data_IF_875027266035
#
_entry.id   IF_875027266035
#
_cell.length_a   1.000
_cell.length_b   1.000
_cell.length_c   1.000
_cell.angle_alpha   90.00
_cell.angle_beta   90.00
_cell.angle_gamma   90.00
#
_symmetry.space_group_name_H-M   'P 1'
#
loop_
_entity.id
_entity.type
_entity.pdbx_description
1 polymer ?
#
# COMPACT_ATOMS: atom_id res chain seq x y z
N UNK A 1 1.41 18.35 13.27
CA UNK A 1 0.80 17.89 12.08
C UNK A 1 1.99 17.47 11.04
N UNK A 2 2.05 16.84 10.72
CA UNK A 2 2.90 15.84 9.38
C UNK A 2 2.67 17.30 8.18
N UNK A 3 3.00 18.06 7.87
CA UNK A 3 2.97 18.87 6.62
C UNK A 3 4.34 19.27 5.72
N UNK A 4 4.24 18.87 4.37
CA UNK A 4 5.70 19.59 3.63
C UNK A 4 5.96 20.81 3.53
N UNK A 5 7.27 21.32 3.43
CA UNK A 5 7.12 22.46 3.54
C UNK A 5 6.39 23.14 2.21
N UNK A 6 6.69 22.83 1.01
CA UNK A 6 6.24 23.64 -0.20
C UNK A 6 5.47 21.86 -0.79
N UNK A 7 4.53 22.45 -1.99
CA UNK A 7 3.88 21.90 -3.14
C UNK A 7 2.72 20.57 -2.76
N UNK A 8 2.06 20.29 -3.50
CA UNK A 8 1.17 19.11 -3.17
C UNK A 8 1.67 17.73 -2.24
N UNK A 9 1.03 17.48 -1.76
CA UNK A 9 1.11 15.74 -0.72
C UNK A 9 -0.31 15.48 -0.67
N UNK A 10 -0.55 14.60 -0.55
CA UNK A 10 -1.30 13.50 -0.59
C UNK A 10 -1.26 12.06 0.55
N UNK A 11 -1.64 11.47 0.78
CA UNK A 11 -1.37 9.80 1.92
C UNK A 11 -0.55 10.14 1.81
N UNK A 12 -0.49 9.37 3.29
CA UNK A 12 1.02 9.02 3.63
C UNK A 12 0.77 7.58 4.01
N UNK A 13 2.36 6.74 3.66
CA UNK A 13 2.41 5.22 3.66
C UNK A 13 3.75 5.12 3.78
N UNK A 14 4.01 3.48 4.32
CA UNK A 14 5.21 2.89 4.34
C UNK A 14 5.79 3.22 5.51
N UNK A 15 5.29 3.26 6.66
CA UNK A 15 5.79 3.65 8.12
C UNK A 15 6.40 2.72 8.83
N UNK A 16 7.80 3.26 8.97
CA UNK A 16 8.79 2.06 9.50
C UNK A 16 9.22 2.60 10.60
N UNK A 17 9.89 1.41 11.74
CA UNK A 17 11.01 2.30 12.66
C UNK A 17 12.52 1.71 12.34
N UNK A 18 13.42 2.47 12.27
CA UNK A 18 14.41 2.24 12.16
C UNK A 18 15.76 2.68 12.49
N UNK A 19 16.61 2.28 13.99
CA UNK A 19 17.77 2.41 14.05
C UNK A 19 16.99 3.78 15.07
N UNK A 20 16.11 3.76 15.46
CA UNK A 20 15.56 4.37 16.83
C UNK A 20 15.08 5.86 15.93
N UNK A 21 14.66 5.76 14.64
CA UNK A 21 13.82 6.55 13.93
C UNK A 21 12.94 5.91 13.44
N UNK A 22 11.96 6.96 13.43
CA UNK A 22 10.25 6.50 12.76
C UNK A 22 10.77 7.32 11.29
N UNK A 23 10.24 6.73 9.60
CA UNK A 23 10.52 6.96 8.87
C UNK A 23 8.58 6.59 8.25
N UNK A 24 8.21 7.82 7.56
CA UNK A 24 7.17 7.67 6.76
C UNK A 24 7.44 8.80 5.59
N UNK A 25 6.66 8.00 4.48
CA UNK A 25 6.64 8.20 3.38
C UNK A 25 5.05 9.18 2.33
N UNK A 26 5.10 9.59 1.61
CA UNK A 26 3.73 10.06 1.07
C UNK A 26 3.95 10.55 -0.91
N UNK A 27 2.88 10.55 -0.80
CA UNK A 27 2.36 10.90 -2.11
C UNK A 27 3.11 12.19 -2.25
N UNK A 28 3.93 12.97 -3.29
CA UNK A 28 4.21 14.45 -3.16
C UNK A 28 4.64 14.66 -5.06
N UNK A 29 3.89 15.55 -5.32
CA UNK A 29 4.57 16.55 -6.55
C UNK A 29 5.48 17.51 -6.00
N UNK A 30 6.49 17.11 -6.63
CA UNK A 30 7.84 17.98 -5.78
C UNK A 30 8.03 19.43 -6.70
N UNK A 31 7.43 19.55 -7.88
CA UNK A 31 7.59 21.14 -8.35
C UNK A 31 6.47 21.65 -8.50
N UNK A 32 4.91 21.09 -8.03
CA UNK A 32 3.40 22.19 -7.99
C UNK A 32 2.94 21.76 -6.91
N UNK A 33 2.06 22.84 -7.09
CA UNK A 33 0.59 22.43 -5.89
C UNK A 33 -0.02 21.67 -6.63
N UNK A 34 0.08 21.28 -7.24
CA UNK A 34 -1.62 20.66 -7.68
C UNK A 34 -1.09 18.90 -8.43
N UNK A 35 -2.18 18.11 -8.04
CA UNK A 35 -1.33 16.78 -8.39
C UNK A 35 -0.80 16.80 -9.92
N UNK A 36 -0.02 16.03 -10.18
CA UNK A 36 0.79 15.82 -10.97
C UNK A 36 1.38 14.54 -11.17
N UNK A 37 3.22 14.48 -11.70
CA UNK A 37 4.07 13.40 -11.71
C UNK A 37 4.42 13.44 -9.78
N UNK A 38 4.02 11.85 -9.54
CA UNK A 38 4.03 11.87 -8.23
C UNK A 38 5.48 11.02 -7.96
N UNK A 39 5.85 11.85 -6.90
CA UNK A 39 7.05 11.11 -6.21
C UNK A 39 6.93 10.10 -4.74
N UNK A 40 7.64 9.94 -4.15
CA UNK A 40 7.81 9.59 -2.78
C UNK A 40 8.50 10.58 -1.64
N UNK A 41 7.88 11.54 -1.21
CA UNK A 41 8.26 12.49 -0.51
C UNK A 41 8.94 11.53 1.15
N UNK A 42 9.48 12.31 1.89
CA UNK A 42 9.68 11.77 3.05
C UNK A 42 10.07 12.25 3.94
N UNK A 43 10.08 11.43 5.05
CA UNK A 43 9.85 12.57 6.13
C UNK A 43 10.53 11.19 7.86
N UNK A 44 11.20 11.97 8.62
CA UNK A 44 11.66 10.91 9.44
C UNK A 44 11.68 12.40 11.23
N UNK A 45 11.60 11.01 11.99
CA UNK A 45 11.56 11.47 13.35
C UNK A 45 11.81 10.55 14.38
N UNK A 46 12.14 11.07 15.63
CA UNK A 46 13.02 10.31 16.90
C UNK A 46 11.36 10.02 17.20
N UNK A 47 10.29 10.25 17.42
CA UNK A 47 9.79 10.51 18.66
C UNK A 47 7.42 10.38 17.83
N UNK A 48 7.57 10.58 16.54
CA UNK A 48 6.50 10.86 15.87
C UNK A 48 5.82 12.25 16.10
N UNK A 49 6.46 13.20 16.90
CA UNK A 49 5.91 14.50 16.92
C UNK A 49 6.56 15.38 15.76
N UNK A 50 7.72 15.54 16.20
CA UNK A 50 8.76 16.12 15.41
C UNK A 50 9.17 15.02 14.56
N UNK A 51 8.33 16.34 13.48
CA UNK A 51 8.87 15.39 11.73
C UNK A 51 10.05 16.38 10.75
N UNK A 52 10.75 16.16 10.22
CA UNK A 52 12.05 16.58 10.17
C UNK A 52 11.34 16.21 7.91
N UNK A 53 11.45 17.07 7.08
CA UNK A 53 10.82 17.07 6.30
C UNK A 53 12.45 16.82 5.12
N UNK A 54 12.70 15.05 4.73
CA UNK A 54 13.74 15.18 3.89
C UNK A 54 13.57 15.53 2.25
N UNK A 55 14.68 14.70 1.61
CA UNK A 55 14.41 14.84 -0.01
C UNK A 55 13.37 14.01 0.06
N UNK A 56 12.92 13.94 -1.51
CA UNK A 56 12.08 12.66 -1.95
C UNK A 56 12.72 11.21 -1.85
N UNK A 57 12.55 10.50 -1.13
CA UNK A 57 12.79 9.15 -1.42
C UNK A 57 12.98 8.29 -2.98
N UNK A 58 12.23 8.27 -3.69
CA UNK A 58 12.03 8.00 -5.28
C UNK A 58 11.01 9.23 -6.17
N UNK A 59 11.92 9.22 -7.20
CA UNK A 59 10.98 10.01 -8.20
C UNK A 59 11.11 9.42 -9.35
N UNK A 60 10.10 9.22 -10.61
CA UNK A 60 9.45 8.55 -11.73
C UNK A 60 10.93 8.97 -12.83
N UNK A 61 11.93 8.01 -12.64
CA UNK A 61 12.74 7.85 -13.54
C UNK A 61 12.91 6.88 -14.81
N UNK A 62 12.28 5.88 -14.85
CA UNK A 62 12.03 4.71 -15.47
C UNK A 62 10.59 4.59 -16.30
N UNK A 63 10.87 3.66 -17.30
CA UNK A 63 9.56 3.49 -18.21
C UNK A 63 8.66 2.79 -17.63
N UNK A 64 8.96 2.02 -16.68
CA UNK A 64 8.20 1.38 -15.71
C UNK A 64 7.02 2.08 -14.79
N UNK A 65 7.80 3.23 -14.93
CA UNK A 65 7.24 4.13 -13.93
C UNK A 65 7.26 5.85 -14.08
N UNK A 66 7.19 6.01 -15.35
CA UNK A 66 7.04 7.39 -15.80
C UNK A 66 6.04 7.81 -15.68
N UNK A 67 4.61 8.08 -15.32
CA UNK A 67 3.68 8.49 -14.60
C UNK A 67 3.38 8.64 -13.76
N UNK A 68 4.36 7.89 -12.60
CA UNK A 68 4.38 8.23 -11.00
C UNK A 68 4.83 7.07 -10.30
N UNK A 69 4.82 7.51 -9.32
CA UNK A 69 5.24 6.54 -7.88
C UNK A 69 4.43 6.99 -6.72
N UNK A 70 3.62 5.45 -7.08
CA UNK A 70 2.38 5.61 -5.90
C UNK A 70 2.36 4.88 -5.03
N UNK A 71 1.42 5.35 -3.94
CA UNK A 71 1.65 4.38 -2.57
C UNK A 71 1.77 3.14 -2.83
N UNK A 72 2.11 2.17 -1.16
CA UNK A 72 3.15 1.05 -1.27
C UNK A 72 3.35 1.18 0.04
N UNK A 73 4.33 0.14 0.67
CA UNK A 73 4.80 -0.01 2.08
C UNK A 73 6.21 -0.02 1.98
N UNK A 74 6.55 -0.34 3.24
CA UNK A 74 8.00 -0.31 3.94
C UNK A 74 8.19 -1.67 4.85
N UNK A 75 8.86 -2.10 4.28
CA UNK A 75 9.21 -3.71 5.22
C UNK A 75 10.49 -3.48 5.74
N UNK A 76 10.91 -4.41 6.70
CA UNK A 76 12.42 -4.26 6.90
C UNK A 76 12.79 -6.22 6.73
N UNK A 77 13.66 -5.97 5.71
CA UNK A 77 14.21 -7.78 5.18
C UNK A 77 14.77 -8.93 6.15
N UNK A 78 14.89 -10.13 5.66
CA UNK A 78 15.33 -10.90 6.31
C UNK A 78 17.03 -10.72 6.86
N UNK A 79 17.71 -9.42 6.14
CA UNK A 79 19.26 -8.97 6.27
C UNK A 79 18.79 -8.06 7.56
N UNK A 80 17.73 -7.35 7.94
CA UNK A 80 17.81 -6.18 8.45
C UNK A 80 17.65 -4.93 7.98
N UNK A 81 17.76 -4.87 6.65
CA UNK A 81 17.92 -3.64 5.40
C UNK A 81 16.01 -3.35 5.38
N UNK A 82 16.18 -2.01 5.04
CA UNK A 82 14.73 -1.74 4.98
C UNK A 82 14.53 -1.45 3.54
N UNK A 83 13.21 -1.97 3.28
CA UNK A 83 13.02 -2.26 1.75
C UNK A 83 11.50 -1.26 1.46
N UNK A 84 11.47 -1.01 0.48
CA UNK A 84 10.16 0.29 -0.06
C UNK A 84 9.68 -0.51 -1.53
N UNK A 85 8.77 -0.58 -1.56
CA UNK A 85 7.36 -1.41 -2.03
C UNK A 85 6.78 -0.79 -2.47
N UNK A 86 6.78 -0.51 -4.27
CA UNK A 86 5.83 0.77 -4.47
C UNK A 86 5.11 0.83 -5.91
N UNK A 87 3.85 1.05 -5.72
CA UNK A 87 3.25 1.11 -7.01
C UNK A 87 3.53 2.40 -8.25
N UNK A 88 4.27 0.89 -9.12
CA UNK A 88 4.92 1.78 -10.28
C UNK A 88 3.71 2.18 -11.40
N UNK A 89 3.78 3.17 -11.52
CA UNK A 89 2.59 4.18 -12.84
C UNK A 89 3.36 3.93 -13.92
N UNK A 90 3.61 2.87 -14.42
CA UNK A 90 3.83 3.04 -16.02
C UNK A 90 3.18 2.90 -17.12
N UNK A 91 3.24 2.23 -18.22
CA UNK A 91 2.22 2.18 -19.36
C UNK A 91 0.96 0.83 -18.77
N UNK A 92 1.84 0.54 -17.61
CA UNK A 92 0.92 -0.68 -17.08
C UNK A 92 1.04 -0.23 -15.59
N UNK A 93 0.18 -0.40 -14.51
CA UNK A 93 0.46 -0.45 -13.44
C UNK A 93 1.62 -1.84 -12.67
N UNK A 94 2.13 -1.60 -12.10
CA UNK A 94 2.75 -2.72 -11.70
C UNK A 94 3.74 -2.44 -10.15
N UNK A 95 4.44 -3.10 -10.10
CA UNK A 95 5.10 -3.10 -8.64
C UNK A 95 6.98 -2.43 -9.11
N UNK A 96 7.44 -1.81 -8.21
CA UNK A 96 8.90 -1.65 -8.05
C UNK A 96 9.20 -1.60 -6.40
N UNK A 97 10.42 -2.04 -6.44
CA UNK A 97 10.96 -2.09 -4.99
C UNK A 97 12.14 -1.10 -5.15
N UNK A 98 12.95 -0.64 -3.97
CA UNK A 98 14.00 -0.16 -3.91
C UNK A 98 14.39 -0.20 -2.39
N UNK A 99 16.08 0.09 -2.53
CA UNK A 99 17.23 -0.44 -1.69
C UNK A 99 17.47 1.19 -0.75
N UNK A 100 18.06 0.98 0.95
CA UNK A 100 18.54 2.26 1.09
C UNK A 100 19.66 2.32 0.65
N UNK A 101 20.47 3.34 -0.05
CA UNK A 101 22.16 3.72 -0.12
C UNK A 101 23.00 3.76 1.01
N UNK A 102 22.06 4.25 2.18
CA UNK A 102 22.88 4.88 3.31
C UNK A 102 22.08 4.63 4.50
N UNK A 103 22.64 4.20 5.56
CA UNK A 103 21.92 4.00 7.20
C UNK A 103 20.89 5.15 7.02
N UNK A 104 20.86 6.27 7.26
CA UNK A 104 19.84 7.26 7.31
C UNK A 104 18.54 7.06 6.90
N UNK A 105 18.45 6.43 6.15
CA UNK A 105 17.69 6.09 4.65
C UNK A 105 16.99 7.56 3.71
N UNK A 106 17.73 8.56 3.42
CA UNK A 106 17.56 9.82 2.85
C UNK A 106 17.81 9.14 1.04
N UNK A 107 19.05 8.37 0.90
CA UNK A 107 19.60 8.18 -0.21
C UNK A 107 18.44 6.48 -0.30
N UNK A 108 18.33 6.25 -1.90
CA UNK A 108 17.33 5.20 -2.24
C UNK A 108 18.00 5.02 -3.66
N UNK A 109 18.07 3.50 -4.02
CA UNK A 109 18.31 2.97 -5.51
C UNK A 109 17.52 2.30 -5.81
N UNK A 110 16.19 1.84 -7.10
CA UNK A 110 15.80 1.19 -7.46
C UNK A 110 16.17 0.04 -7.66
N UNK A 111 15.76 -1.66 -7.62
CA UNK A 111 16.35 -2.26 -7.81
C UNK A 111 16.39 -2.65 -9.41
N UNK A 112 17.42 -3.04 -9.75
CA UNK A 112 17.82 -3.16 -11.09
C UNK A 112 16.69 -3.91 -12.16
N UNK A 113 16.18 -5.02 -11.47
CA UNK A 113 15.39 -5.66 -12.25
C UNK A 113 13.80 -5.65 -12.10
N UNK A 114 13.69 -4.51 -11.40
CA UNK A 114 12.19 -3.69 -11.59
C UNK A 114 11.48 -3.48 -13.00
N UNK A 115 10.47 -3.69 -13.42
CA UNK A 115 9.31 -3.92 -12.15
C UNK A 115 9.16 -5.48 -11.67
N UNK A 116 9.07 -5.34 -10.07
CA UNK A 116 8.95 -7.12 -10.11
C UNK A 116 7.84 -7.47 -10.61
N UNK A 117 6.99 -6.81 -10.38
CA UNK A 117 5.32 -7.38 -11.02
C UNK A 117 5.11 -6.70 -11.95
N UNK A 118 5.12 -7.08 -13.65
CA UNK A 118 4.79 -6.18 -14.42
C UNK A 118 3.17 -5.56 -14.63
N UNK A 119 2.16 -6.19 -14.03
CA UNK A 119 0.81 -6.21 -14.38
C UNK A 119 0.60 -7.01 -13.35
N UNK A 120 -0.84 -6.91 -13.95
CA UNK A 120 -2.17 -7.40 -13.15
C UNK A 120 -1.80 -8.98 -13.51
N UNK A 121 -2.68 -10.24 -13.08
CA UNK A 121 -2.85 -11.39 -12.76
C UNK A 121 -3.88 -11.55 -14.35
N UNK A 122 -3.69 -12.62 -15.47
CA UNK A 122 -4.49 -12.93 -16.43
C UNK A 122 -5.48 -13.47 -15.72
N UNK A 123 -6.93 -13.04 -16.34
CA UNK A 123 -8.12 -13.32 -16.11
C UNK A 123 -8.79 -12.47 -15.78
N UNK A 124 -8.09 -11.30 -15.70
CA UNK A 124 -9.18 -10.08 -15.13
C UNK A 124 -8.85 -9.00 -15.94
N UNK A 125 -9.91 -7.88 -15.96
CA UNK A 125 -10.29 -6.79 -16.75
C UNK A 125 -9.75 -5.75 -16.47
N UNK A 126 -9.54 -5.40 -15.08
CA UNK A 126 -9.30 -4.26 -14.48
C UNK A 126 -7.70 -4.33 -14.92
N UNK A 127 -7.08 -3.12 -15.13
CA UNK A 127 -5.55 -2.83 -15.30
C UNK A 127 -5.06 -2.35 -14.33
N UNK A 128 -5.85 -1.65 -13.10
CA UNK A 128 -5.26 -0.58 -12.06
C UNK A 128 -5.42 -1.92 -10.94
N UNK A 129 -4.18 -1.57 -10.57
CA UNK A 129 -3.96 -2.27 -9.36
C UNK A 129 -3.06 -1.66 -8.40
N UNK A 130 -3.24 -1.24 -7.22
CA UNK A 130 -2.32 -0.24 -6.55
C UNK A 130 -2.41 -0.41 -5.10
N UNK A 131 -1.37 0.03 -4.37
CA UNK A 131 -1.22 0.52 -3.13
C UNK A 131 -0.80 -0.96 -2.33
N UNK A 132 0.38 -1.04 -1.94
CA UNK A 132 0.92 -2.21 -1.44
C UNK A 132 1.05 -2.23 0.01
N UNK A 133 0.66 -3.79 1.03
CA UNK A 133 0.74 -3.96 1.88
C UNK A 133 1.60 -4.95 1.89
N UNK A 134 2.83 -5.33 2.83
CA UNK A 134 3.69 -6.51 2.73
C UNK A 134 3.95 -7.24 4.38
N UNK A 135 3.68 -8.32 4.33
CA UNK A 135 4.00 -8.97 5.86
C UNK A 135 4.68 -10.55 5.52
N UNK A 136 5.18 -10.92 7.07
CA UNK A 136 5.54 -12.31 6.72
C UNK A 136 4.93 -13.10 7.80
N UNK A 137 4.92 -14.14 7.52
CA UNK A 137 4.24 -15.37 8.17
C UNK A 137 5.51 -16.73 8.12
N UNK A 138 5.63 -16.68 9.54
CA UNK A 138 7.04 -17.98 8.95
C UNK A 138 7.87 -17.30 8.12
N UNK A 139 8.31 -18.38 6.91
CA UNK A 139 9.88 -17.95 6.49
C UNK A 139 9.23 -17.04 5.01
N UNK A 140 7.75 -17.13 4.94
CA UNK A 140 6.74 -16.64 3.56
C UNK A 140 7.16 -14.70 3.78
N UNK A 141 7.13 -14.52 2.93
CA UNK A 141 6.74 -13.13 2.84
C UNK A 141 5.36 -13.32 1.66
N UNK A 142 4.23 -12.49 2.18
CA UNK A 142 3.35 -12.25 1.73
C UNK A 142 3.04 -10.75 0.95
N UNK A 143 2.24 -10.64 0.30
CA UNK A 143 1.92 -9.21 -0.11
C UNK A 143 0.46 -9.19 -0.76
N UNK A 144 -0.21 -7.80 -0.30
CA UNK A 144 -1.72 -7.83 -1.07
C UNK A 144 -1.76 -6.43 -1.66
N UNK A 145 -2.48 -6.61 -2.68
CA UNK A 145 -2.31 -5.63 -3.40
C UNK A 145 -3.83 -5.03 -3.59
N UNK A 146 -4.13 -3.56 -3.57
CA UNK A 146 -5.50 -2.87 -3.89
C UNK A 146 -5.90 -3.21 -5.07
N UNK A 147 -7.53 -3.68 -5.70
CA UNK A 147 -7.90 -4.09 -6.99
C UNK A 147 -9.63 -4.00 -6.81
N UNK A 148 -10.06 -4.17 -7.55
CA UNK A 148 -11.83 -4.57 -7.99
C UNK A 148 -11.81 -4.95 -9.16
N UNK A 149 -13.17 -5.94 -9.00
CA UNK A 149 -13.74 -6.73 -9.92
C UNK A 149 -14.64 -5.95 -10.39
N UNK A 150 -14.64 -5.72 -12.12
CA UNK A 150 -15.34 -5.20 -12.94
C UNK A 150 -16.36 -6.21 -14.18
N UNK A 151 -15.54 -7.34 -14.08
CA UNK A 151 -15.98 -8.41 -14.96
C UNK A 151 -17.49 -9.21 -14.17
N UNK A 152 -18.32 -8.39 -13.49
CA UNK A 152 -19.29 -8.88 -13.00
C UNK A 152 -20.60 -7.85 -13.01
N UNK A 153 -21.70 -8.44 -12.71
CA UNK A 153 -23.04 -7.34 -13.04
C UNK A 153 -23.05 -6.40 -11.64
N UNK A 154 -22.16 -6.40 -10.89
CA UNK A 154 -22.07 -5.78 -9.48
C UNK A 154 -20.58 -5.68 -9.59
N UNK A 155 -20.32 -4.42 -9.80
CA UNK A 155 -18.46 -4.46 -9.44
C UNK A 155 -18.38 -4.43 -7.91
N UNK A 156 -17.21 -5.07 -7.90
CA UNK A 156 -16.98 -4.42 -6.07
C UNK A 156 -15.21 -4.60 -5.80
N UNK A 157 -14.55 -4.30 -4.48
CA UNK A 157 -13.91 -4.31 -4.31
C UNK A 157 -12.78 -5.45 -3.57
N UNK A 158 -11.53 -5.48 -4.21
CA UNK A 158 -10.31 -6.87 -3.81
C UNK A 158 -9.41 -6.12 -3.63
N UNK A 159 -8.91 -7.70 -2.82
CA UNK A 159 -7.38 -7.42 -2.67
C UNK A 159 -6.83 -8.96 -3.63
N UNK A 160 -5.72 -8.39 -4.27
CA UNK A 160 -4.93 -9.70 -4.94
C UNK A 160 -4.02 -10.12 -3.66
N UNK A 161 -3.82 -11.34 -4.12
CA UNK A 161 -2.50 -12.11 -2.73
C UNK A 161 -1.72 -12.57 -3.65
N UNK A 162 -0.59 -12.24 -3.54
CA UNK A 162 1.07 -12.87 -3.50
C UNK A 162 1.84 -13.57 -2.42
N UNK A 163 3.05 -13.47 -2.98
CA UNK A 163 4.14 -14.71 -2.02
C UNK A 163 5.33 -14.70 -2.60
N UNK A 164 6.36 -14.41 -1.80
CA UNK A 164 7.33 -14.65 -1.94
C UNK A 164 8.72 -15.04 -1.52
N UNK A 165 9.83 -15.71 -1.13
CA UNK A 165 10.98 -16.00 -0.72
C UNK A 165 12.09 -14.86 -0.35
N UNK A 166 12.10 -14.07 -1.25
CA UNK A 166 12.97 -12.85 -1.33
C UNK A 166 12.70 -12.03 -1.38
N UNK A 167 11.37 -11.44 -1.44
CA UNK A 167 11.02 -10.05 -1.69
C UNK A 167 10.82 -9.40 -3.21
N UNK A 168 11.57 -10.11 -4.07
CA UNK A 168 12.22 -9.66 -5.41
C UNK A 168 11.57 -10.61 -6.41
N UNK A 169 10.96 -11.54 -6.15
CA UNK A 169 10.02 -12.79 -7.19
C UNK A 169 8.87 -13.15 -6.28
N UNK A 170 7.81 -12.53 -7.16
CA UNK A 170 6.19 -12.85 -6.52
C UNK A 170 5.39 -14.13 -7.26
N UNK A 171 5.02 -14.77 -6.55
CA UNK A 171 4.13 -15.41 -7.40
C UNK A 171 2.50 -14.90 -6.78
N UNK A 172 1.62 -14.63 -8.08
CA UNK A 172 0.40 -14.67 -7.94
C UNK A 172 -0.41 -15.71 -6.81
N UNK A 173 -1.29 -16.53 -6.06
CA UNK A 173 -1.99 -17.23 -5.46
C UNK A 173 -3.50 -16.65 -5.66
N UNK A 174 -4.27 -15.91 -5.36
CA UNK A 174 -5.83 -16.00 -5.45
C UNK A 174 -5.61 -14.42 -4.88
N UNK A 175 -7.13 -14.21 -5.11
CA UNK A 175 -7.54 -13.05 -3.97
C UNK A 175 -7.41 -13.59 -2.74
N UNK A 176 -7.20 -12.37 -1.70
CA UNK A 176 -6.98 -12.73 -0.71
C UNK A 176 -8.26 -12.45 0.22
N UNK A 177 -9.33 -12.04 -0.56
CA UNK A 177 -10.71 -11.56 0.22
C UNK A 177 -11.15 -10.19 -1.15
N UNK A 178 -12.61 -10.60 -1.03
CA UNK A 178 -13.41 -9.40 -1.66
C UNK A 178 -14.68 -9.20 -1.49
N UNK A 179 -14.87 -7.85 -2.34
CA UNK A 179 -16.23 -7.50 -1.46
C UNK A 179 -17.78 -8.24 -2.18
N UNK A 180 -18.92 -8.12 -0.91
CA UNK A 180 -19.99 -9.01 -1.04
C UNK A 180 -20.99 -7.99 -1.39
N UNK A 181 -21.33 -7.02 -2.56
CA UNK A 181 -22.56 -6.34 -2.53
C UNK A 181 -23.86 -6.75 -2.18
N UNK A 182 -24.13 -7.84 -2.17
CA UNK A 182 -25.46 -8.44 -1.15
C UNK A 182 -25.30 -8.13 0.25
N UNK A 183 -24.14 -7.88 0.50
CA UNK A 183 -24.01 -7.86 2.27
C UNK A 183 -23.49 -6.36 2.67
N UNK A 184 -22.70 -5.62 1.98
CA UNK A 184 -23.11 -4.03 1.97
C UNK A 184 -21.74 -4.05 0.92
N UNK A 185 -22.38 -2.53 1.21
CA UNK A 185 -21.47 -1.72 -0.20
C UNK A 185 -20.21 -1.82 -0.25
N UNK A 186 -19.51 -2.53 -0.88
CA UNK A 186 -17.87 -2.78 -0.84
C UNK A 186 -17.38 -2.01 -1.97
N UNK A 187 -17.88 -0.57 -2.74
CA UNK A 187 -17.52 0.10 -3.44
C UNK A 187 -16.98 -0.76 -4.81
N UNK A 188 -16.24 -0.04 -5.70
CA UNK A 188 -15.58 -0.66 -7.20
C UNK A 188 -14.07 -1.04 -6.91
N UNK A 189 -13.61 -0.64 -5.72
CA UNK A 189 -12.04 -1.10 -5.50
C UNK A 189 -11.56 -0.52 -4.21
N UNK A 190 -10.57 -1.85 -4.00
CA UNK A 190 -10.15 -1.44 -2.34
C UNK A 190 -8.49 -0.33 -2.20
N UNK A 191 -8.32 0.42 -1.69
CA UNK A 191 -7.16 1.42 -1.81
C UNK A 191 -6.24 1.27 -0.17
N UNK A 192 -4.96 1.68 -0.09
CA UNK A 192 -4.49 1.45 0.65
C UNK A 192 -4.95 0.57 1.87
N UNK A 193 -4.28 -0.71 1.63
CA UNK A 193 -4.81 -2.39 2.64
C UNK A 193 -3.85 -2.20 3.74
N UNK A 194 -4.95 -2.46 4.85
CA UNK A 194 -3.33 -2.86 5.86
C UNK A 194 -3.88 -4.41 6.04
N UNK A 195 -2.73 -5.17 6.31
CA UNK A 195 -3.14 -6.62 6.81
C UNK A 195 -2.34 -6.86 7.88
N UNK A 196 -3.11 -6.43 9.36
CA UNK A 196 -1.99 -6.77 11.02
C UNK A 196 -2.31 -7.59 11.63
N UNK A 197 -1.16 -8.41 11.80
CA UNK A 197 -1.69 -9.25 13.84
C UNK A 197 -2.00 -8.34 14.63
N UNK A 198 -2.98 -8.77 15.09
CA UNK A 198 -3.65 -8.13 16.54
C UNK A 198 -3.61 -9.06 17.35
N UNK A 199 -2.81 -9.09 18.70
CA UNK A 199 -4.15 -10.27 19.62
C UNK A 199 -4.39 -11.37 19.25
N UNK A 200 -3.67 -12.10 18.20
CA UNK A 200 -3.88 -13.61 17.34
C UNK A 200 -4.87 -13.56 16.52
N UNK A 201 -5.30 -12.60 16.59
CA UNK A 201 -6.34 -12.15 14.99
C UNK A 201 -5.71 -11.70 14.02
N UNK A 202 -6.53 -11.45 12.71
CA UNK A 202 -5.85 -9.97 11.59
C UNK A 202 -6.87 -9.43 11.17
N UNK A 203 -6.45 -8.21 11.68
CA UNK A 203 -7.28 -6.51 10.64
C UNK A 203 -7.02 -6.35 9.51
N UNK A 204 -7.36 -6.34 8.82
CA UNK A 204 -7.75 -5.97 7.35
C UNK A 204 -9.05 -4.75 7.19
N UNK A 205 -8.03 -3.03 6.86
CA UNK A 205 -8.51 -2.32 6.72
C UNK A 205 -8.44 -2.16 5.12
N UNK A 206 -9.27 -1.34 4.73
CA UNK A 206 -9.46 -0.66 3.27
C UNK A 206 -9.76 0.44 2.94
N UNK A 207 -9.03 1.16 2.21
CA UNK A 207 -10.25 2.12 1.67
C UNK A 207 -11.14 1.98 0.45
N UNK A 208 -12.57 2.13 0.82
CA UNK A 208 -13.61 2.17 -0.06
C UNK A 208 -13.84 2.89 -1.26
N UNK A 209 -13.01 2.77 -2.52
CA UNK A 209 -13.46 3.63 -3.48
C UNK A 209 -14.88 3.39 -4.18
N UNK A 210 -16.02 4.51 -3.83
CA UNK A 210 -17.16 4.31 -3.62
C UNK A 210 -18.07 4.21 -4.77
N UNK A 211 -18.93 3.62 -5.29
CA UNK A 211 -19.40 4.18 -6.70
C UNK A 211 -20.24 5.64 -6.63
N UNK A 212 -20.24 6.10 -7.57
CA UNK A 212 -20.92 7.40 -7.96
C UNK A 212 -21.69 8.24 -6.66
N UNK A 213 -21.40 9.24 -6.08
CA UNK A 213 -22.26 9.79 -5.16
C UNK A 213 -22.48 9.06 -3.79
N UNK A 214 -21.52 8.48 -3.38
CA UNK A 214 -21.28 7.74 -2.28
C UNK A 214 -20.32 8.42 -1.37
N UNK A 215 -19.54 8.80 -0.31
CA UNK A 215 -18.25 8.97 0.16
C UNK A 215 -17.45 7.98 0.54
N UNK A 216 -15.97 7.96 -0.05
CA UNK A 216 -15.46 7.06 0.60
C UNK A 216 -15.10 7.01 1.95
N UNK A 217 -14.43 5.70 2.45
CA UNK A 217 -14.88 5.35 3.66
C UNK A 217 -13.55 4.05 4.11
N UNK A 218 -12.81 4.17 4.88
CA UNK A 218 -11.73 3.38 6.21
C UNK A 218 -13.00 2.38 6.42
N UNK A 219 -13.18 0.95 5.85
CA UNK A 219 -13.68 0.17 6.36
C UNK A 219 -12.69 -1.16 7.01
N UNK A 220 -13.15 -2.14 7.74
CA UNK A 220 -12.24 -3.06 8.68
C UNK A 220 -12.71 -4.42 9.05
N UNK A 221 -12.28 -5.11 8.69
CA UNK A 221 -12.59 -6.93 9.30
C UNK A 221 -11.75 -6.84 10.17
N UNK A 222 -12.44 -8.01 11.00
CA UNK A 222 -11.48 -8.86 12.17
C UNK A 222 -11.65 -10.00 11.85
N UNK A 223 -10.60 -11.13 11.73
CA UNK A 223 -10.64 -12.59 11.07
C UNK A 223 -9.49 -13.19 11.72
N UNK A 224 -9.29 -14.61 10.95
CA UNK A 224 -8.03 -15.21 10.62
C UNK A 224 -7.20 -15.26 9.51
N UNK A 225 -6.13 -15.25 9.63
CA UNK A 225 -5.60 -15.74 8.15
C UNK A 225 -4.97 -17.18 7.92
N UNK A 226 -5.92 -18.13 7.45
CA UNK A 226 -5.48 -19.64 7.36
C UNK A 226 -5.20 -20.11 6.03
N UNK A 227 -4.76 -20.85 5.38
CA UNK A 227 -4.53 -21.73 4.32
C UNK A 227 -4.83 -20.64 3.11
N UNK A 228 -3.60 -19.53 3.73
CA UNK A 228 -3.68 -18.53 2.51
C UNK A 228 -5.22 -17.44 2.47
N UNK A 229 -5.84 -18.07 3.08
CA UNK A 229 -7.11 -17.18 2.92
C UNK A 229 -7.55 -16.22 4.21
N UNK A 230 -8.18 -14.79 3.81
CA UNK A 230 -8.95 -14.36 4.96
C UNK A 230 -10.29 -14.63 5.62
N UNK A 231 -10.64 -15.13 6.94
CA UNK A 231 -11.86 -15.36 6.69
C UNK A 231 -12.31 -14.49 8.32
N UNK A 232 -13.29 -13.59 7.62
CA UNK A 232 -13.76 -12.72 8.86
C UNK A 232 -14.64 -13.18 9.75
N UNK A 233 -14.57 -12.81 10.85
CA UNK A 233 -15.31 -13.21 11.99
C UNK A 233 -16.84 -12.77 11.74
N UNK A 234 -16.81 -11.55 10.97
CA UNK A 234 -18.30 -10.89 10.46
C UNK A 234 -17.64 -10.58 9.05
N UNK A 235 -18.89 -10.89 8.30
CA UNK A 235 -18.85 -10.88 7.01
C UNK A 235 -18.97 -9.36 6.39
N UNK A 236 -19.64 -8.65 7.59
CA UNK A 236 -20.15 -7.01 7.24
C UNK A 236 -18.82 -5.87 7.98
N UNK A 237 -18.42 -5.60 6.95
CA UNK A 237 -17.07 -4.94 7.19
C UNK A 237 -18.11 -3.61 8.44
N UNK A 238 -17.02 -3.29 9.32
CA UNK A 238 -17.34 -2.08 10.09
C UNK A 238 -16.70 -0.65 9.95
N UNK A 239 -17.20 0.67 9.99
CA UNK A 239 -16.24 1.82 9.90
C UNK A 239 -15.66 1.98 10.63
N UNK A 240 -13.50 2.43 10.10
CA UNK A 240 -12.86 2.72 11.11
C UNK A 240 -13.06 4.01 12.22
N UNK A 241 -13.91 4.58 11.46
CA UNK A 241 -14.78 5.86 12.19
C UNK A 241 -15.97 6.65 12.20
N UNK A 242 -16.63 7.22 12.65
CA UNK A 242 -17.73 7.70 12.56
C UNK A 242 -18.13 9.05 12.06
N UNK A 243 -16.89 9.55 11.45
CA UNK A 243 -17.30 10.75 10.88
C UNK A 243 -17.06 11.28 9.37
N UNK A 244 -16.83 9.76 9.04
CA UNK A 244 -16.51 9.93 7.37
C UNK A 244 -15.08 10.47 6.73
N UNK A 245 -13.86 10.41 7.65
CA UNK A 245 -12.73 11.54 7.41
C UNK A 245 -11.20 10.85 7.39
N UNK A 246 -11.67 9.87 8.14
CA UNK A 246 -10.41 9.05 8.41
C UNK A 246 -10.34 8.05 7.31
N UNK A 247 -9.15 8.55 6.27
CA UNK A 247 -8.82 7.59 4.94
C UNK A 247 -6.85 7.55 4.93
N UNK A 248 -6.66 5.92 4.77
CA UNK A 248 -5.30 5.97 4.54
C UNK A 248 -4.62 5.83 5.74
N UNK A 249 -4.72 4.99 6.99
CA UNK A 249 -4.38 5.21 8.26
C UNK A 249 -3.14 4.24 8.00
N UNK A 250 -1.43 4.50 8.39
CA UNK A 250 -0.52 3.72 8.50
C UNK A 250 -0.76 2.90 9.74
N UNK A 251 -0.44 2.14 9.88
CA UNK A 251 0.72 0.79 10.76
C UNK A 251 2.13 0.32 10.86
N UNK A 252 2.52 0.58 11.75
CA UNK A 252 3.94 0.39 12.32
C UNK A 252 4.28 -0.34 13.65
N UNK A 253 4.60 -1.20 13.70
CA UNK A 253 4.85 -2.15 15.32
C UNK A 253 6.07 -1.36 15.98
N UNK A 254 5.75 -0.98 17.69
CA UNK A 254 7.04 -0.43 18.09
C UNK A 254 7.66 -1.46 19.11
#
# INVERSE_FOLDING_TARGET
>A
HLLPAANWTNETHGLLLYKGKYHIFNQKNASAIFLGQINWGHFSSPDMLHWTEEKPALTPDAAYDKNGIWSGHAVINDDGIPQLIYTAGGDKMGVGIAFPKDTALIEWEKYAGNPVIAEKPAGYTRTDMRDQYVWKEGDVWYMIIGFGIEQTDTPHGALLLYKSADLKRWDFVHLLFEGNPEVDDSGIFWEMPVFKKMGGKYVLLVNRVPHKGIPARCQYWIGDFKNEKFIPDNPVPQNLEVINRLLSPSVVET
#
